data_IF_427626080277
#
_entry.id   IF_427626080277
#
_cell.length_a   1.000
_cell.length_b   1.000
_cell.length_c   1.000
_cell.angle_alpha   90.00
_cell.angle_beta   90.00
_cell.angle_gamma   90.00
#
_symmetry.space_group_name_H-M   'P 1'
#
loop_
_entity.id
_entity.type
_entity.pdbx_description
1 polymer ?
#
# COMPACT_ATOMS: atom_id res chain seq x y z
N UNK A 1 23.34 -29.99 40.76
CA UNK A 1 22.26 -30.76 39.69
C UNK A 1 20.91 -30.07 40.48
N UNK A 2 20.79 -30.16 41.70
CA UNK A 2 19.53 -29.41 42.42
C UNK A 2 19.72 -27.98 41.93
N UNK A 3 20.71 -26.95 41.49
CA UNK A 3 20.43 -25.31 41.19
C UNK A 3 20.31 -25.10 39.31
N UNK A 4 20.57 -26.17 38.86
CA UNK A 4 20.00 -26.45 37.41
C UNK A 4 18.50 -26.24 37.39
N UNK A 5 17.84 -27.23 38.09
CA UNK A 5 16.51 -27.67 38.14
C UNK A 5 15.91 -25.95 38.58
N UNK A 6 15.95 -26.00 39.69
CA UNK A 6 16.04 -24.83 40.06
C UNK A 6 15.72 -23.71 39.23
N UNK A 7 17.12 -23.52 38.94
CA UNK A 7 17.09 -21.88 37.53
C UNK A 7 16.32 -22.72 35.94
N UNK A 8 16.07 -23.99 35.60
CA UNK A 8 14.97 -24.03 34.61
C UNK A 8 13.62 -23.87 34.94
N UNK A 9 13.46 -24.63 36.38
CA UNK A 9 11.83 -23.99 36.45
C UNK A 9 11.17 -22.39 36.69
N UNK A 10 12.37 -21.66 37.37
CA UNK A 10 12.10 -20.21 37.52
C UNK A 10 12.60 -19.35 36.11
N UNK A 11 13.06 -19.86 35.17
CA UNK A 11 13.29 -19.55 34.24
C UNK A 11 11.99 -19.58 33.19
N UNK A 12 11.60 -20.85 33.26
CA UNK A 12 9.74 -21.51 32.43
C UNK A 12 8.93 -21.04 32.78
N UNK A 13 9.08 -20.62 34.57
CA UNK A 13 7.93 -20.43 35.32
C UNK A 13 7.49 -19.24 34.97
N UNK A 14 8.47 -18.29 34.39
CA UNK A 14 8.17 -17.07 34.05
C UNK A 14 7.96 -16.75 32.52
N UNK A 15 8.14 -17.48 31.66
CA UNK A 15 7.76 -17.89 30.38
C UNK A 15 6.34 -18.49 29.94
N UNK A 16 5.80 -19.23 30.93
CA UNK A 16 4.31 -19.58 30.22
C UNK A 16 3.41 -18.41 30.42
N UNK A 17 3.43 -17.28 31.39
CA UNK A 17 2.28 -16.17 31.55
C UNK A 17 2.68 -15.15 30.62
N UNK A 18 3.71 -15.02 29.93
CA UNK A 18 4.07 -13.99 28.95
C UNK A 18 3.80 -14.33 27.60
N UNK A 19 4.11 -15.84 27.69
CA UNK A 19 3.52 -16.60 26.30
C UNK A 19 1.87 -16.62 25.84
N UNK A 20 1.11 -16.98 26.93
CA UNK A 20 -0.02 -16.28 26.85
C UNK A 20 -0.63 -15.26 26.57
N UNK A 21 0.27 -13.91 27.36
CA UNK A 21 -0.14 -12.66 27.17
C UNK A 21 0.40 -12.09 25.56
N UNK A 22 1.31 -12.74 25.02
CA UNK A 22 1.91 -12.47 23.57
C UNK A 22 1.03 -13.33 22.69
N UNK A 23 0.53 -14.49 22.74
CA UNK A 23 -0.81 -15.33 22.24
C UNK A 23 -1.90 -14.47 21.79
N UNK A 24 -2.71 -14.14 23.03
CA UNK A 24 -3.73 -13.16 23.21
C UNK A 24 -3.49 -11.96 22.36
N UNK A 25 -2.18 -10.98 22.29
CA UNK A 25 -2.16 -9.86 21.46
C UNK A 25 -1.64 -10.50 20.15
N UNK A 26 -1.60 -11.58 19.86
CA UNK A 26 -1.50 -12.17 18.32
C UNK A 26 -3.05 -12.34 17.80
N UNK A 27 -3.84 -13.11 18.90
CA UNK A 27 -5.21 -13.39 18.53
C UNK A 27 -5.83 -11.79 18.29
N UNK A 28 -6.17 -10.81 19.13
CA UNK A 28 -6.70 -9.88 18.77
C UNK A 28 -6.13 -9.32 17.81
N UNK A 29 -4.76 -8.95 17.49
CA UNK A 29 -4.19 -7.90 16.46
C UNK A 29 -4.09 -9.27 15.20
N UNK A 30 -4.46 -10.24 15.19
CA UNK A 30 -5.44 -11.01 13.82
C UNK A 30 -6.49 -10.51 13.25
N UNK A 31 -7.45 -10.46 14.49
CA UNK A 31 -8.48 -9.75 14.31
C UNK A 31 -8.83 -8.52 13.97
N UNK A 32 -7.97 -7.37 14.42
CA UNK A 32 -7.74 -6.32 13.85
C UNK A 32 -6.86 -6.04 12.76
N UNK A 33 -6.09 -6.38 12.18
CA UNK A 33 -5.67 -6.69 10.72
C UNK A 33 -6.61 -7.05 10.16
N UNK A 34 -7.25 -7.95 9.84
CA UNK A 34 -8.60 -8.63 8.83
C UNK A 34 -9.38 -7.05 8.91
N UNK A 35 -10.10 -6.59 10.17
CA UNK A 35 -10.74 -6.01 10.12
C UNK A 35 -10.36 -4.60 9.04
N UNK A 36 -9.09 -4.43 9.81
CA UNK A 36 -8.68 -2.70 8.62
C UNK A 36 -8.51 -2.94 7.03
N UNK A 37 -8.09 -4.33 7.08
CA UNK A 37 -7.33 -4.73 5.73
C UNK A 37 -8.91 -4.74 4.87
N UNK A 38 -10.10 -5.33 5.44
CA UNK A 38 -11.49 -5.70 4.72
C UNK A 38 -12.05 -3.48 4.64
N UNK A 39 -12.01 -2.91 5.46
CA UNK A 39 -12.58 -1.35 6.00
C UNK A 39 -11.19 -1.02 4.10
N UNK A 40 -9.96 -0.96 4.35
CA UNK A 40 -9.82 -0.52 3.11
C UNK A 40 -9.85 -1.19 2.03
N UNK A 41 -10.13 -2.42 1.79
CA UNK A 41 -10.90 -2.67 0.51
C UNK A 41 -12.03 -2.41 -0.06
N UNK A 42 -13.05 -2.42 1.39
CA UNK A 42 -13.89 -1.63 1.12
C UNK A 42 -14.20 0.00 0.44
N UNK A 43 -13.50 0.36 1.12
CA UNK A 43 -13.16 1.98 0.55
C UNK A 43 -12.57 2.19 -0.77
N UNK A 44 -11.55 1.49 -1.21
CA UNK A 44 -11.09 1.58 -2.37
C UNK A 44 -12.30 1.10 -3.68
N UNK A 45 -12.65 -0.33 -3.24
CA UNK A 45 -14.07 -0.59 -4.18
C UNK A 45 -14.89 0.52 -4.48
N UNK A 46 -15.47 1.20 -3.51
CA UNK A 46 -16.00 2.44 -3.85
C UNK A 46 -15.97 3.49 -4.73
N UNK A 47 -14.62 3.25 -5.10
CA UNK A 47 -13.95 4.45 -5.72
C UNK A 47 -13.63 3.81 -7.21
N UNK A 48 -13.57 4.47 -7.99
CA UNK A 48 -13.39 4.32 -9.88
C UNK A 48 -12.01 4.04 -10.22
N UNK A 49 -10.92 4.21 -9.02
CA UNK A 49 -9.36 3.92 -9.35
C UNK A 49 -9.18 2.87 -10.27
N UNK A 50 -9.77 2.04 -10.28
CA UNK A 50 -9.47 1.10 -11.12
C UNK A 50 -9.73 0.90 -12.51
N UNK A 51 -11.18 1.67 -12.85
CA UNK A 51 -11.75 2.34 -13.95
C UNK A 51 -10.51 3.13 -14.98
N UNK A 52 -10.46 4.29 -13.95
CA UNK A 52 -9.14 5.16 -14.36
C UNK A 52 -8.23 4.77 -14.54
N UNK A 53 -7.22 3.89 -14.15
CA UNK A 53 -6.00 3.36 -14.05
C UNK A 53 -5.81 2.72 -15.06
N UNK A 54 -6.70 1.62 -15.59
CA UNK A 54 -6.86 0.89 -17.03
C UNK A 54 -7.24 1.83 -17.83
N UNK A 55 -7.77 2.76 -18.21
CA UNK A 55 -7.62 3.86 -19.14
C UNK A 55 -6.96 4.62 -19.17
N UNK A 56 -5.94 4.49 -18.48
CA UNK A 56 -4.79 5.28 -18.46
C UNK A 56 -3.22 4.74 -18.86
N UNK A 57 -3.32 3.07 -18.79
CA UNK A 57 -1.93 2.32 -19.17
C UNK A 57 -2.39 1.69 -20.28
N UNK A 58 -3.61 1.35 -20.45
CA UNK A 58 -3.84 0.50 -22.43
C UNK A 58 -4.45 1.13 -23.10
N UNK A 59 -4.80 1.89 -22.94
CA UNK A 59 -5.51 3.03 -24.10
C UNK A 59 -6.30 2.41 -24.72
N UNK A 60 -6.83 1.55 -24.89
CA UNK A 60 -8.30 0.99 -25.55
C UNK A 60 -8.42 -0.68 -24.91
N UNK A 61 -10.21 -0.45 -24.93
CA UNK A 61 -11.06 -1.51 -24.55
C UNK A 61 -11.03 -1.60 -23.12
N UNK A 62 -12.44 -2.22 -22.71
CA UNK A 62 -13.06 -2.25 -21.22
C UNK A 62 -12.87 -3.55 -20.72
N UNK A 63 -12.05 -5.23 -21.20
CA UNK A 63 -12.87 -5.99 -21.56
C UNK A 63 -11.47 -6.68 -20.98
N UNK A 64 -10.41 -6.32 -20.85
CA UNK A 64 -8.69 -7.05 -20.30
C UNK A 64 -9.26 -7.00 -18.85
N UNK A 65 -8.60 -8.05 -18.05
CA UNK A 65 -8.74 -8.22 -16.46
C UNK A 65 -8.20 -7.08 -15.84
N UNK A 66 -9.19 -5.96 -15.22
CA UNK A 66 -8.61 -5.00 -14.83
C UNK A 66 -7.71 -5.29 -13.43
N UNK A 67 -6.91 -4.81 -13.21
CA UNK A 67 -5.65 -4.80 -12.08
C UNK A 67 -6.74 -4.70 -11.31
N UNK A 68 -6.59 -5.81 -9.89
CA UNK A 68 -7.26 -5.34 -9.00
C UNK A 68 -6.92 -4.58 -7.82
N UNK A 69 -6.38 -3.39 -7.84
CA UNK A 69 -5.58 -2.65 -6.85
C UNK A 69 -6.08 -2.36 -5.36
N UNK A 70 -7.44 -2.41 -5.47
CA UNK A 70 -8.16 -2.75 -4.10
C UNK A 70 -7.71 -3.79 -3.70
N UNK A 71 -7.92 -4.92 -4.10
CA UNK A 71 -7.23 -6.41 -3.65
C UNK A 71 -5.89 -6.04 -2.96
N UNK A 72 -4.74 -5.35 -3.73
CA UNK A 72 -3.17 -5.07 -3.61
C UNK A 72 -2.82 -4.56 -2.34
N UNK A 73 -3.87 -3.49 -2.44
CA UNK A 73 -3.36 -1.93 -1.50
C UNK A 73 -3.71 -3.39 -0.17
N UNK A 74 -5.36 -3.32 -0.11
CA UNK A 74 -5.53 -4.06 0.73
C UNK A 74 -5.02 -5.14 1.63
N UNK A 75 -4.29 -5.96 0.80
CA UNK A 75 -3.79 -7.33 1.00
C UNK A 75 -2.40 -6.68 1.47
N UNK A 76 -1.95 -5.50 1.06
CA UNK A 76 -0.82 -4.49 1.93
C UNK A 76 -0.84 -4.13 3.04
N UNK A 77 -2.11 -3.69 3.29
CA UNK A 77 -2.46 -3.08 4.84
C UNK A 77 -2.46 -4.31 5.72
N UNK A 78 -3.46 -5.22 5.07
CA UNK A 78 -3.32 -6.47 5.85
C UNK A 78 -1.89 -6.75 6.79
N UNK A 79 -0.93 -6.81 5.92
CA UNK A 79 0.54 -7.17 5.88
C UNK A 79 1.26 -6.59 6.48
N UNK A 80 0.90 -4.85 6.17
CA UNK A 80 1.97 -3.91 7.66
C UNK A 80 1.14 -4.12 9.04
N UNK A 81 -0.42 -4.41 8.92
CA UNK A 81 -0.78 -3.94 10.32
C UNK A 81 -0.76 -5.30 11.32
N UNK A 82 0.11 -6.81 10.18
CA UNK A 82 -0.21 -8.25 10.77
C UNK A 82 1.62 -8.04 11.28
N UNK A 83 2.60 -7.46 10.66
CA UNK A 83 4.01 -6.90 10.96
C UNK A 83 4.05 -5.93 12.36
N UNK A 84 3.00 -4.76 12.62
CA UNK A 84 2.85 -4.38 14.01
C UNK A 84 2.64 -5.31 14.98
N UNK A 85 1.42 -6.13 14.77
CA UNK A 85 1.08 -7.41 15.61
C UNK A 85 2.47 -8.17 15.91
N UNK A 86 2.79 -8.33 15.15
CA UNK A 86 4.40 -9.42 15.46
C UNK A 86 4.91 -8.56 15.81
N UNK A 87 5.81 -7.53 15.79
CA UNK A 87 6.16 -6.90 16.62
C UNK A 87 5.79 -6.27 18.57
N UNK A 88 4.06 -6.28 18.27
CA UNK A 88 3.92 -6.24 19.69
C UNK A 88 3.74 -7.60 20.18
N UNK A 89 3.41 -8.71 19.37
CA UNK A 89 4.06 -10.43 19.78
C UNK A 89 4.98 -10.27 20.45
N UNK A 90 6.15 -9.94 19.37
CA UNK A 90 7.71 -10.42 19.69
C UNK A 90 7.97 -9.72 21.06
N UNK A 91 7.34 -8.42 21.09
CA UNK A 91 7.39 -7.66 22.10
C UNK A 91 7.27 -7.78 23.42
N UNK A 92 5.87 -8.68 23.55
CA UNK A 92 4.98 -9.54 24.78
C UNK A 92 6.12 -10.36 25.42
N UNK A 93 6.87 -11.27 24.17
CA UNK A 93 7.50 -12.14 24.37
C UNK A 93 8.95 -11.53 25.39
N UNK A 94 9.14 -10.13 24.66
CA UNK A 94 10.69 -9.89 25.65
C UNK A 94 11.64 -10.43 24.67
N UNK A 95 11.10 -10.62 23.47
CA UNK A 95 12.15 -11.01 22.21
C UNK A 95 12.80 -9.67 21.50
N UNK A 96 13.51 -8.80 22.31
CA UNK A 96 13.87 -7.57 22.00
C UNK A 96 14.62 -7.71 20.34
N UNK A 97 15.72 -8.65 20.42
CA UNK A 97 16.51 -8.70 19.33
C UNK A 97 15.97 -9.22 17.95
N UNK A 98 14.59 -9.73 17.97
CA UNK A 98 13.81 -9.97 16.85
C UNK A 98 12.94 -9.00 16.42
N UNK A 99 12.54 -7.95 18.10
CA UNK A 99 11.76 -7.01 17.61
C UNK A 99 12.08 -5.91 17.13
N UNK A 100 14.04 -5.39 17.11
CA UNK A 100 13.76 -4.39 16.18
C UNK A 100 14.00 -4.47 14.93
N UNK A 101 15.03 -5.67 14.03
CA UNK A 101 14.64 -5.45 12.29
C UNK A 101 13.29 -5.04 12.14
N UNK A 102 12.33 -5.96 12.83
CA UNK A 102 10.98 -5.48 12.23
C UNK A 102 10.24 -4.45 12.69
N UNK A 103 10.71 -3.46 13.68
CA UNK A 103 10.34 -2.16 14.01
C UNK A 103 11.20 -1.29 12.84
N UNK A 104 12.67 -1.77 12.32
CA UNK A 104 13.26 -0.65 11.20
C UNK A 104 12.23 -1.07 9.99
N UNK A 105 11.75 -2.39 9.84
CA UNK A 105 11.36 -2.14 8.41
C UNK A 105 10.09 -1.36 8.46
N UNK A 106 9.04 -1.44 9.74
CA UNK A 106 7.74 -0.76 9.85
C UNK A 106 8.55 0.67 9.14
N UNK A 107 9.51 1.41 10.36
CA UNK A 107 9.47 2.74 10.18
C UNK A 107 10.00 2.85 8.55
N UNK A 108 10.91 2.26 7.89
CA UNK A 108 11.25 2.53 7.02
C UNK A 108 9.65 2.65 5.88
N UNK A 109 8.74 1.71 5.99
CA UNK A 109 8.25 1.76 5.22
C UNK A 109 6.93 3.31 5.36
N UNK A 110 6.55 3.72 6.98
CA UNK A 110 6.11 4.87 6.85
C UNK A 110 6.83 5.75 6.63
N UNK A 111 8.30 5.85 6.32
CA UNK A 111 9.05 7.06 6.11
C UNK A 111 9.02 7.02 4.19
N UNK A 112 8.03 5.79 3.72
CA UNK A 112 8.31 5.83 2.22
C UNK A 112 6.56 6.64 1.87
N UNK A 113 5.79 6.25 2.95
CA UNK A 113 4.41 6.76 2.44
C UNK A 113 3.99 8.50 1.77
N UNK A 114 4.62 9.16 3.16
CA UNK A 114 5.08 10.55 2.49
C UNK A 114 6.13 10.68 1.32
N UNK A 115 7.05 10.63 0.91
CA UNK A 115 7.65 10.28 -0.38
C UNK A 115 6.45 9.56 -1.71
N UNK A 116 5.52 8.57 -1.22
CA UNK A 116 4.77 7.87 -2.15
C UNK A 116 4.07 9.56 -2.31
N UNK A 117 3.00 9.80 -1.65
CA UNK A 117 2.08 10.98 -1.46
C UNK A 117 2.56 12.04 -2.13
N UNK A 118 4.21 12.41 -2.43
CA UNK A 118 5.02 13.71 -2.83
C UNK A 118 4.89 13.59 -4.44
N UNK A 119 5.61 11.86 -4.75
CA UNK A 119 5.40 11.78 -5.71
C UNK A 119 4.55 11.28 -6.68
N UNK A 120 3.24 11.28 -6.15
CA UNK A 120 1.68 11.60 -6.84
C UNK A 120 1.64 13.12 -6.87
N UNK A 121 1.95 13.80 -6.51
CA UNK A 121 1.37 15.00 -6.42
C UNK A 121 2.23 15.61 -7.47
N UNK A 122 3.47 15.43 -7.53
CA UNK A 122 4.43 15.92 -8.48
C UNK A 122 3.94 14.79 -9.90
N UNK A 123 3.41 14.19 -10.03
CA UNK A 123 2.45 13.30 -11.08
C UNK A 123 1.72 13.85 -11.89
N UNK A 124 0.44 14.35 -10.60
CA UNK A 124 -0.69 15.13 -10.65
C UNK A 124 0.16 16.58 -11.26
N UNK A 125 0.80 17.45 -10.78
CA UNK A 125 1.08 18.49 -11.52
C UNK A 125 1.57 17.99 -13.15
N UNK A 126 2.49 17.07 -13.06
CA UNK A 126 2.92 16.65 -14.80
C UNK A 126 2.05 16.75 -15.58
N UNK A 127 0.96 16.00 -15.44
CA UNK A 127 -0.06 15.42 -16.09
C UNK A 127 -0.71 16.97 -16.11
N UNK A 128 -0.98 17.27 -15.11
CA UNK A 128 -2.13 18.57 -15.55
C UNK A 128 -0.97 19.70 -16.60
N UNK A 129 0.03 19.85 -15.94
CA UNK A 129 1.31 20.31 -17.42
C UNK A 129 0.92 19.77 -18.35
N UNK A 130 0.67 18.69 -18.86
CA UNK A 130 0.70 18.11 -19.86
C UNK A 130 -0.35 17.95 -20.61
N UNK A 131 -1.32 18.32 -20.05
CA UNK A 131 -2.95 18.41 -20.02
C UNK A 131 -3.26 19.68 -21.34
N UNK A 132 -2.65 20.77 -20.29
CA UNK A 132 -2.91 22.45 -20.55
C UNK A 132 -1.77 22.47 -22.24
N UNK A 133 -1.00 22.15 -22.13
CA UNK A 133 0.09 21.75 -22.88
C UNK A 133 -0.73 21.07 -24.69
N UNK A 134 -0.99 19.80 -24.06
CA UNK A 134 -1.94 19.14 -25.38
C UNK A 134 -3.21 19.93 -25.96
N UNK A 135 -3.78 20.60 -25.46
CA UNK A 135 -5.02 21.60 -25.03
C UNK A 135 -4.40 23.04 -26.00
N UNK A 136 -3.42 23.23 -25.42
CA UNK A 136 -2.89 24.19 -26.39
C UNK A 136 -2.52 24.16 -27.67
N UNK A 137 -1.48 22.72 -27.99
CA UNK A 137 -1.18 22.60 -29.28
C UNK A 137 -2.44 21.97 -30.24
N UNK A 138 -3.26 21.69 -30.11
CA UNK A 138 -4.42 21.04 -30.39
C UNK A 138 -5.62 22.14 -31.02
N UNK A 139 -5.83 23.02 -30.03
CA UNK A 139 -6.39 24.48 -30.50
C UNK A 139 -6.00 25.54 -31.37
N UNK A 140 -4.73 25.17 -31.42
CA UNK A 140 -3.35 26.07 -32.09
C UNK A 140 -3.53 25.35 -33.24
N UNK A 141 -3.38 23.61 -33.43
CA UNK A 141 -3.17 23.10 -34.68
C UNK A 141 -4.44 23.69 -36.07
N UNK A 142 -5.54 23.65 -35.15
CA UNK A 142 -7.16 23.51 -35.75
C UNK A 142 -7.39 25.30 -35.87
N UNK A 143 -6.56 26.50 -35.49
CA UNK A 143 -6.36 27.69 -36.06
C UNK A 143 -5.63 27.61 -36.88
N UNK A 144 -4.98 27.39 -37.67
CA UNK A 144 -3.62 27.40 -38.37
C UNK A 144 -4.49 26.43 -39.83
N UNK A 145 -5.72 26.60 -40.03
CA UNK A 145 -6.96 25.43 -41.38
C UNK A 145 -5.86 24.65 -42.13
N UNK A 146 -4.60 24.06 -41.41
CA UNK A 146 -3.74 23.30 -42.52
C UNK A 146 -4.40 22.09 -43.46
N UNK A 147 -5.75 21.85 -42.91
CA UNK A 147 -6.48 20.76 -43.40
C UNK A 147 -7.10 21.52 -44.88
N UNK A 148 -7.66 23.15 -45.41
CA UNK A 148 -7.78 23.34 -46.25
C UNK A 148 -7.04 23.80 -47.15
N UNK A 149 -5.95 23.95 -46.85
CA UNK A 149 -4.67 23.89 -47.81
C UNK A 149 -3.90 22.93 -48.56
N UNK A 150 -4.27 21.20 -47.97
CA UNK A 150 -4.16 19.86 -48.24
C UNK A 150 -5.20 19.51 -49.19
N UNK A 151 -6.87 20.46 -49.10
CA UNK A 151 -7.92 19.97 -49.86
C UNK A 151 -7.73 20.64 -51.52
N UNK A 152 -7.23 22.01 -51.02
CA UNK A 152 -6.95 22.35 -52.69
C UNK A 152 -6.47 22.68 -53.44
N UNK A 153 -4.96 20.95 -53.10
CA UNK A 153 -4.35 20.47 -53.74
C UNK A 153 -4.21 19.48 -54.58
N UNK A 154 -5.67 18.47 -53.78
CA UNK A 154 -6.59 17.29 -54.52
C UNK A 154 -6.99 17.29 -55.37
N UNK A 155 -7.73 18.73 -55.48
CA UNK A 155 -9.02 18.52 -56.06
C UNK A 155 -8.19 19.51 -57.84
#
# INVERSE_FOLDING_TARGET
>A
MADFLTSITSEVGGFLPRLVGAIAILILGWIFATILASITRGLLKKTDIDNRLASLVTGRQADEPTVPIEQWVATAVYWITLLFVLVAFFNALQLGTVSEPLNGFLEEVFAYLPKLGGALLLLALAWLIATISKLLLTRGLQRFRLDERLNEQLG
#
